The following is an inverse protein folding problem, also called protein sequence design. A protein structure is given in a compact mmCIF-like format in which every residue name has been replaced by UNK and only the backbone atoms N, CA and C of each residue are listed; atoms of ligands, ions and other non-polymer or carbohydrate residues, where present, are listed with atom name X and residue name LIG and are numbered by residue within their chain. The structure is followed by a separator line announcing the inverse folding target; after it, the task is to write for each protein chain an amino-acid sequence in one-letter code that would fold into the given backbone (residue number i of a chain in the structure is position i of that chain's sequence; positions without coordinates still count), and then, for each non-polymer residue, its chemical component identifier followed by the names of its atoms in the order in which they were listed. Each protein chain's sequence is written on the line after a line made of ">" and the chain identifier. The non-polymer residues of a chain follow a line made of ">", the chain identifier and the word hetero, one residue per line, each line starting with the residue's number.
data_IF_014696301622
#
_entry.id   IF_014696301622
#
_cell.length_a   1.000
_cell.length_b   1.000
_cell.length_c   1.000
_cell.angle_alpha   90.00
_cell.angle_beta   90.00
_cell.angle_gamma   90.00
#
_symmetry.space_group_name_H-M   'P 1'
#
loop_
_entity.id
_entity.type
_entity.pdbx_description
1 polymer ?
#
# COMPACT_ATOMS: atom_id res chain seq x y z
N UNK A 1 9.03 -18.22 -5.78
CA UNK A 1 9.99 -17.86 -4.44
C UNK A 1 11.47 -16.83 -4.38
N UNK A 2 11.48 -15.89 -3.31
CA UNK A 2 12.48 -14.48 -3.73
C UNK A 2 13.67 -15.63 -3.05
N UNK A 3 15.14 -15.42 -3.66
CA UNK A 3 16.30 -15.64 -3.35
C UNK A 3 15.84 -14.74 -2.07
N UNK A 4 17.29 -15.96 -1.27
CA UNK A 4 17.70 -15.60 0.03
C UNK A 4 18.66 -14.23 -0.18
N UNK A 5 18.67 -13.46 0.74
CA UNK A 5 19.07 -12.02 0.61
C UNK A 5 18.96 -10.50 -0.55
N UNK A 6 18.01 -11.00 -1.17
CA UNK A 6 17.19 -9.93 -1.92
C UNK A 6 16.60 -8.60 -0.77
N UNK A 7 16.95 -8.61 0.01
CA UNK A 7 16.10 -7.47 0.97
C UNK A 7 15.71 -6.34 0.47
N UNK A 8 16.23 -5.68 -0.25
CA UNK A 8 15.29 -4.47 -0.65
C UNK A 8 14.18 -4.47 -0.60
N UNK A 9 13.75 -5.18 -1.87
CA UNK A 9 12.24 -5.35 -2.90
C UNK A 9 11.11 -6.29 -1.81
N UNK A 10 12.04 -6.87 -0.79
CA UNK A 10 11.03 -7.52 -0.14
C UNK A 10 10.60 -6.72 1.28
N UNK A 11 11.99 -5.80 1.64
CA UNK A 11 11.30 -4.58 2.47
C UNK A 11 10.87 -3.72 2.46
N UNK A 12 10.43 -3.50 0.92
CA UNK A 12 9.09 -2.27 0.80
C UNK A 12 7.98 -2.62 0.79
N UNK A 13 7.68 -4.35 -0.02
CA UNK A 13 6.78 -4.53 0.14
C UNK A 13 6.68 -5.38 1.55
N UNK A 14 6.93 -5.88 2.61
CA UNK A 14 6.87 -6.14 3.38
C UNK A 14 5.93 -5.11 4.49
N UNK A 15 7.00 -3.67 4.32
CA UNK A 15 6.39 -2.41 4.69
C UNK A 15 4.91 -1.98 4.13
N UNK A 16 4.68 -2.38 2.98
CA UNK A 16 3.27 -1.74 2.52
C UNK A 16 2.11 -2.87 3.15
N UNK A 17 2.76 -4.23 3.08
CA UNK A 17 1.19 -5.20 2.96
C UNK A 17 1.32 -5.16 5.69
N UNK A 18 2.41 -4.63 5.85
CA UNK A 18 2.24 -4.29 7.28
C UNK A 18 1.51 -3.78 7.93
N UNK A 19 1.63 -2.45 7.05
CA UNK A 19 1.04 -1.24 6.96
C UNK A 19 -0.69 -1.13 7.06
N UNK A 20 -1.40 -2.00 5.83
CA UNK A 20 -2.19 -2.51 5.22
C UNK A 20 -2.87 -3.53 6.52
N UNK A 21 -2.04 -4.18 6.72
CA UNK A 21 -2.58 -5.13 8.21
C UNK A 21 -3.11 -4.53 8.75
N UNK A 22 -2.53 -3.42 9.65
CA UNK A 22 -2.55 -2.63 10.53
C UNK A 22 -3.68 -1.62 10.66
N UNK A 23 -3.69 -1.15 9.66
CA UNK A 23 -4.68 0.29 9.29
C UNK A 23 -6.21 -0.25 8.17
N UNK A 24 -5.62 -1.74 7.98
CA UNK A 24 -6.97 -1.75 6.89
C UNK A 24 -8.14 -3.24 7.49
N UNK A 25 -6.90 -4.20 8.07
CA UNK A 25 -7.08 -5.73 8.05
C UNK A 25 -7.41 -5.35 9.67
N UNK A 26 -6.64 -5.41 10.85
CA UNK A 26 -7.00 -5.56 11.98
C UNK A 26 -8.27 -4.87 12.99
N UNK A 27 -8.93 -3.83 12.42
CA UNK A 27 -9.69 -2.87 12.58
C UNK A 27 -10.81 -3.63 11.88
N UNK A 28 -11.16 -4.46 10.78
CA UNK A 28 -12.22 -4.77 10.31
C UNK A 28 -12.65 -6.20 10.61
N UNK A 29 -14.00 -6.95 10.37
CA UNK A 29 -13.86 -8.73 10.78
C UNK A 29 -13.83 -9.00 9.08
N UNK A 30 -12.93 -9.08 8.41
CA UNK A 30 -12.14 -9.81 7.30
C UNK A 30 -12.89 -11.56 7.09
N UNK A 31 -13.40 -11.92 8.37
CA UNK A 31 -13.40 -13.51 8.45
C UNK A 31 -14.64 -13.44 8.06
N UNK A 32 -15.66 -12.28 8.22
CA UNK A 32 -16.98 -12.23 7.81
C UNK A 32 -17.08 -11.83 6.11
N UNK A 33 -15.88 -11.12 5.75
CA UNK A 33 -15.83 -10.94 3.87
C UNK A 33 -15.87 -11.83 3.03
N UNK A 34 -16.79 -11.80 2.05
CA UNK A 34 -16.68 -13.16 1.00
C UNK A 34 -15.22 -12.52 0.37
N UNK A 35 -14.65 -13.40 -0.40
CA UNK A 35 -12.80 -13.23 -1.40
C UNK A 35 -13.65 -11.78 -2.17
N UNK A 36 -14.97 -11.59 -2.90
CA UNK A 36 -15.21 -10.51 -3.77
C UNK A 36 -14.90 -9.06 -2.62
N UNK A 37 -15.83 -9.01 -1.61
CA UNK A 37 -15.48 -7.82 -1.02
C UNK A 37 -13.95 -7.85 -0.23
N UNK A 38 -13.28 -8.75 0.11
CA UNK A 38 -11.50 -8.63 0.32
C UNK A 38 -11.17 -7.78 -0.87
N UNK A 39 -11.38 -8.33 -2.02
CA UNK A 39 -11.06 -7.80 -3.13
C UNK A 39 -11.25 -6.50 -3.40
N UNK A 40 -12.43 -5.41 -3.73
CA UNK A 40 -13.04 -4.84 -3.18
C UNK A 40 -12.02 -3.86 -2.08
N UNK A 41 -11.98 -4.30 -0.98
CA UNK A 41 -11.45 -3.70 -0.03
C UNK A 41 -10.08 -3.11 0.09
N UNK A 42 -9.34 -4.42 -0.82
CA UNK A 42 -7.81 -4.30 -0.66
C UNK A 42 -7.85 -3.15 -2.15
N UNK A 43 -8.51 -2.77 -3.13
CA UNK A 43 -9.10 -2.18 -4.06
C UNK A 43 -8.70 -0.71 -3.68
N UNK A 44 -9.69 -0.50 -2.40
CA UNK A 44 -9.88 1.03 -1.76
C UNK A 44 -8.52 1.25 -1.47
N UNK A 45 -8.23 0.24 -0.57
CA UNK A 45 -7.12 0.75 0.09
C UNK A 45 -5.73 1.22 -0.78
N UNK A 46 -5.76 0.25 -1.94
CA UNK A 46 -4.66 0.77 -2.59
C UNK A 46 -4.62 1.82 -3.62
N UNK A 47 -6.31 1.99 -3.71
CA UNK A 47 -6.62 3.63 -4.39
C UNK A 47 -6.11 4.88 -3.40
N UNK A 48 -6.26 4.75 -2.27
CA UNK A 48 -6.22 5.72 -1.00
C UNK A 48 -4.66 5.88 -1.05
N UNK A 49 -4.48 4.62 -0.92
CA UNK A 49 -2.75 4.57 -0.31
C UNK A 49 -2.03 5.44 -1.35
N UNK A 50 -2.36 5.18 -2.95
CA UNK A 50 -1.53 5.76 -4.22
C UNK A 50 -1.43 7.47 -3.67
N UNK A 51 -3.00 7.42 -3.73
CA UNK A 51 -3.97 9.06 -4.43
C UNK A 51 -4.21 9.75 -3.48
N UNK A 52 -4.44 9.80 -1.83
CA UNK A 52 -4.75 10.27 -0.78
C UNK A 52 -3.58 10.26 0.23
N UNK A 53 -3.19 9.27 0.31
CA UNK A 53 -2.04 8.78 1.51
C UNK A 53 -0.75 10.06 1.61
N UNK A 54 -0.79 10.94 2.56
CA UNK A 54 0.17 11.82 2.83
C UNK A 54 1.32 11.24 3.51
N UNK A 55 2.19 11.54 2.72
CA UNK A 55 3.74 10.95 3.25
C UNK A 55 4.70 12.44 3.62
N UNK A 56 5.26 12.46 4.99
CA UNK A 56 5.89 13.40 5.27
C UNK A 56 7.25 13.23 4.64
N UNK A 57 7.89 11.88 4.62
CA UNK A 57 8.67 11.60 3.64
C UNK A 57 9.30 11.95 2.62
N UNK A 58 7.95 11.99 1.51
CA UNK A 58 7.87 12.76 0.10
C UNK A 58 7.01 14.34 -0.09
N UNK A 59 7.64 14.78 1.05
CA UNK A 59 7.42 16.39 1.20
C UNK A 59 5.79 16.57 1.09
N UNK A 60 5.26 15.90 2.12
CA UNK A 60 3.73 16.03 2.45
C UNK A 60 3.09 15.67 1.21
N UNK A 61 2.90 14.79 0.43
CA UNK A 61 2.70 14.59 -0.69
C UNK A 61 1.87 13.02 -1.01
N UNK A 62 0.79 12.69 -1.67
CA UNK A 62 1.03 11.20 -1.95
C UNK A 62 1.92 10.66 -2.78
N UNK A 63 2.07 9.63 -2.73
CA UNK A 63 3.00 8.73 -3.50
C UNK A 63 2.82 9.39 -4.78
N UNK A 64 1.58 9.01 -5.65
CA UNK A 64 1.30 9.48 -6.97
C UNK A 64 1.28 10.76 -7.33
N UNK A 65 1.43 11.82 -6.45
CA UNK A 65 1.26 13.06 -6.71
C UNK A 65 3.29 13.52 -6.70
N UNK A 66 3.54 12.96 -5.63
CA UNK A 66 5.39 12.87 -6.02
C UNK A 66 5.51 12.43 -7.28
N UNK A 67 5.20 11.33 -7.57
CA UNK A 67 6.02 10.37 -8.90
C UNK A 67 5.65 11.29 -9.89
N UNK A 68 4.52 12.16 -9.76
CA UNK A 68 4.08 13.28 -10.92
C UNK A 68 4.79 14.25 -11.10
N UNK A 69 5.64 14.79 -10.27
CA UNK A 69 6.21 15.65 -9.77
C UNK A 69 8.07 15.27 -10.42
N UNK A 70 8.42 14.46 -10.01
CA UNK A 70 9.43 13.68 -10.33
C UNK A 70 9.81 13.22 -12.09
N UNK A 71 8.20 13.48 -12.85
CA UNK A 71 8.72 13.31 -13.94
C UNK A 71 8.91 11.52 -13.92
N UNK A 72 7.97 10.83 -13.15
CA UNK A 72 8.55 9.52 -12.76
C UNK A 72 6.98 8.40 -13.14
N UNK A 73 5.98 9.69 -13.31
CA UNK A 73 4.72 9.15 -13.34
C UNK A 73 4.70 8.53 -15.13
N UNK A 74 4.36 7.45 -15.45
CA UNK A 74 3.95 6.37 -17.09
C UNK A 74 2.80 7.10 -17.52
#
# INVERSE_FOLDING_TARGET
>A
MSRKGCSPDNSAAEGFFGRMKTEAVYPEHWEQLTCRQVMEHVDTYMHWYNHERIKQSLGWKSPVHYRMQQGLAA
#
